data_IF_243387551992
#
_entry.id   IF_243387551992
#
_cell.length_a   1.000
_cell.length_b   1.000
_cell.length_c   1.000
_cell.angle_alpha   90.00
_cell.angle_beta   90.00
_cell.angle_gamma   90.00
#
_symmetry.space_group_name_H-M   'P 1'
#
loop_
_entity.id
_entity.type
_entity.pdbx_description
1 polymer ?
#
# COMPACT_ATOMS: atom_id res chain seq x y z
N UNK A 1 23.29 6.51 57.30
CA UNK A 1 21.72 7.41 56.67
C UNK A 1 21.85 8.15 56.26
N UNK A 2 20.88 8.47 55.57
CA UNK A 2 20.51 9.33 54.19
C UNK A 2 21.34 9.38 53.32
N UNK A 3 21.03 8.95 51.89
CA UNK A 3 21.74 9.06 50.53
C UNK A 3 20.55 9.36 49.19
N UNK A 4 21.74 10.15 48.75
CA UNK A 4 21.05 11.17 47.34
C UNK A 4 20.85 9.92 46.34
N UNK A 5 19.90 9.41 45.23
CA UNK A 5 19.78 9.41 43.90
C UNK A 5 19.24 10.65 43.44
N UNK A 6 19.40 11.34 42.09
CA UNK A 6 20.29 10.59 40.85
C UNK A 6 19.77 10.35 39.77
N UNK A 7 19.73 11.98 39.01
CA UNK A 7 18.74 11.85 37.78
C UNK A 7 19.67 11.27 36.46
N UNK A 8 19.06 10.61 35.64
CA UNK A 8 19.54 10.35 34.28
C UNK A 8 19.06 10.68 33.04
N UNK A 9 19.74 11.37 32.16
CA UNK A 9 18.95 12.23 31.09
C UNK A 9 19.32 11.08 29.96
N UNK A 10 18.04 10.21 29.24
CA UNK A 10 18.55 9.69 27.72
C UNK A 10 19.31 10.88 26.93
N UNK A 11 19.87 10.17 25.97
CA UNK A 11 21.02 10.48 24.94
C UNK A 11 20.86 11.44 24.04
N UNK A 12 20.95 12.81 23.24
CA UNK A 12 20.75 13.27 22.31
C UNK A 12 21.60 12.66 21.16
N UNK A 13 21.03 12.37 19.98
CA UNK A 13 21.59 12.01 18.85
C UNK A 13 21.82 13.14 17.60
N UNK A 14 22.52 14.10 17.74
CA UNK A 14 22.52 15.19 16.86
C UNK A 14 23.01 14.93 15.50
N UNK A 15 22.66 15.23 14.27
CA UNK A 15 23.18 14.80 13.10
C UNK A 15 24.91 15.88 12.69
N UNK A 16 25.80 15.38 11.17
CA UNK A 16 26.50 16.15 11.39
C UNK A 16 26.21 17.28 10.25
N UNK A 17 27.12 18.55 10.51
CA UNK A 17 26.79 19.71 10.10
C UNK A 17 27.47 19.87 8.91
N UNK A 18 26.66 21.04 8.34
CA UNK A 18 26.72 21.44 6.80
C UNK A 18 27.70 22.52 6.42
N UNK A 19 28.43 22.41 5.58
CA UNK A 19 29.45 23.74 5.35
C UNK A 19 28.89 24.32 4.15
N UNK A 20 29.34 25.40 4.14
CA UNK A 20 28.49 26.73 2.49
C UNK A 20 29.41 27.06 2.35
N UNK A 21 29.03 27.29 1.01
CA UNK A 21 29.98 27.46 -0.44
C UNK A 21 28.59 28.25 -1.22
N UNK A 22 29.19 29.49 -1.98
CA UNK A 22 28.62 30.34 -1.89
C UNK A 22 27.99 30.56 -3.73
N UNK A 23 27.05 30.92 -4.08
CA UNK A 23 27.28 32.37 -5.04
C UNK A 23 26.78 31.69 -6.85
N UNK A 24 25.84 32.72 -7.07
CA UNK A 24 25.85 33.57 -8.77
C UNK A 24 24.25 32.05 -9.45
N UNK A 25 23.77 32.62 -10.66
CA UNK A 25 23.19 33.92 -10.73
C UNK A 25 22.31 34.00 -11.78
N UNK A 26 21.22 35.26 -11.49
CA UNK A 26 19.87 35.59 -12.41
C UNK A 26 19.98 35.18 -13.93
N UNK A 27 18.85 35.11 -14.47
CA UNK A 27 17.66 35.66 -15.88
C UNK A 27 16.58 34.75 -15.96
N UNK A 28 15.89 35.34 -15.61
CA UNK A 28 14.42 36.08 -16.39
C UNK A 28 14.23 35.96 -17.83
N UNK A 29 13.19 36.37 -18.14
CA UNK A 29 12.09 36.31 -19.46
C UNK A 29 11.68 35.16 -20.22
N UNK A 30 10.63 34.94 -20.26
CA UNK A 30 9.82 35.73 -21.25
C UNK A 30 8.39 34.90 -21.16
N UNK A 31 6.94 35.88 -21.00
CA UNK A 31 5.66 35.17 -21.64
C UNK A 31 5.29 35.19 -23.29
N UNK A 32 4.70 34.45 -23.71
CA UNK A 32 4.27 34.76 -24.94
C UNK A 32 2.93 34.07 -25.14
N UNK A 33 1.65 34.33 -25.24
CA UNK A 33 0.53 34.21 -25.44
C UNK A 33 0.05 34.24 -26.85
N UNK A 34 -0.50 33.11 -27.32
CA UNK A 34 -1.38 32.88 -28.67
C UNK A 34 -2.50 32.53 -28.38
N UNK A 35 -3.39 32.82 -29.43
CA UNK A 35 -4.71 32.77 -28.77
C UNK A 35 -5.46 31.66 -30.25
N UNK A 36 -6.79 31.06 -30.08
CA UNK A 36 -7.79 30.63 -30.90
C UNK A 36 -8.13 29.93 -31.92
N UNK A 37 -8.44 28.94 -32.26
CA UNK A 37 -9.94 29.25 -33.40
C UNK A 37 -10.67 28.11 -33.23
N UNK A 38 -11.96 28.09 -33.46
CA UNK A 38 -13.34 27.32 -32.85
C UNK A 38 -13.96 26.98 -34.53
N UNK A 39 -14.50 26.04 -34.27
CA UNK A 39 -15.43 25.39 -35.59
C UNK A 39 -16.00 24.03 -35.88
N UNK A 40 -17.29 23.83 -35.94
CA UNK A 40 -18.46 22.80 -35.24
C UNK A 40 -18.55 21.81 -36.12
N UNK A 41 -20.00 21.55 -36.28
CA UNK A 41 -20.20 19.99 -35.70
C UNK A 41 -21.20 19.39 -36.83
N UNK A 42 -21.58 18.14 -36.38
CA UNK A 42 -22.46 16.95 -36.94
C UNK A 42 -22.40 15.74 -36.22
N UNK A 43 -23.56 15.15 -36.05
CA UNK A 43 -24.59 15.14 -35.94
C UNK A 43 -25.48 13.53 -35.24
N UNK A 44 -27.06 13.85 -35.01
CA UNK A 44 -27.81 13.10 -34.43
C UNK A 44 -27.49 11.63 -34.98
N UNK A 45 -28.56 10.71 -34.30
CA UNK A 45 -29.52 9.73 -33.94
C UNK A 45 -29.41 8.28 -33.43
N UNK A 46 -30.69 8.52 -31.68
CA UNK A 46 -31.77 8.36 -31.90
C UNK A 46 -31.65 6.15 -31.70
N UNK A 47 -32.39 6.10 -29.89
CA UNK A 47 -32.68 4.71 -30.12
C UNK A 47 -34.15 4.54 -30.75
N UNK A 48 -34.56 3.30 -30.60
CA UNK A 48 -35.89 3.03 -29.96
C UNK A 48 -35.76 1.47 -29.04
N UNK A 49 -37.22 1.55 -28.41
CA UNK A 49 -37.24 0.62 -26.85
C UNK A 49 -38.62 -0.66 -27.75
N UNK A 50 -38.46 -1.65 -27.43
CA UNK A 50 -39.36 -2.30 -26.90
C UNK A 50 -39.45 -3.57 -26.26
N UNK A 51 -39.87 -4.21 -24.84
CA UNK A 51 -41.38 -4.14 -24.29
C UNK A 51 -41.07 -5.91 -24.85
N UNK A 52 -41.69 -7.01 -23.69
CA UNK A 52 -42.72 -7.07 -23.30
C UNK A 52 -42.42 -8.21 -21.71
N UNK A 53 -42.87 -8.63 -20.81
CA UNK A 53 -43.29 -9.61 -20.31
C UNK A 53 -44.20 -10.39 -19.42
N UNK A 54 -43.98 -11.76 -19.95
CA UNK A 54 -45.67 -12.11 -19.54
C UNK A 54 -45.21 -13.19 -18.80
N UNK A 55 -46.00 -13.67 -17.89
CA UNK A 55 -46.41 -14.38 -16.61
C UNK A 55 -46.53 -15.75 -16.39
N UNK A 56 -45.86 -16.53 -15.41
CA UNK A 56 -46.27 -17.47 -14.69
C UNK A 56 -46.94 -18.76 -15.34
N UNK A 57 -46.87 -19.68 -15.05
CA UNK A 57 -47.13 -21.32 -14.96
C UNK A 57 -46.34 -22.53 -14.18
N UNK A 58 -46.68 -22.56 -12.69
CA UNK A 58 -46.33 -23.38 -12.14
C UNK A 58 -47.38 -24.80 -12.65
N UNK A 59 -46.52 -25.85 -12.46
CA UNK A 59 -46.92 -27.15 -12.46
C UNK A 59 -46.32 -28.21 -11.86
N UNK A 60 -46.78 -28.49 -10.40
CA UNK A 60 -46.53 -29.18 -9.61
C UNK A 60 -46.92 -30.91 -10.47
N UNK A 61 -45.65 -31.89 -9.81
CA UNK A 61 -45.55 -33.29 -10.39
C UNK A 61 -45.03 -34.23 -9.27
N UNK A 62 -46.03 -35.05 -8.97
CA UNK A 62 -45.88 -35.96 -7.64
C UNK A 62 -44.86 -37.16 -8.33
N UNK A 63 -44.46 -37.62 -6.83
CA UNK A 63 -43.21 -38.36 -6.65
C UNK A 63 -43.31 -39.86 -7.04
N UNK A 64 -42.74 -40.60 -7.84
CA UNK A 64 -42.77 -42.13 -8.18
C UNK A 64 -42.05 -42.76 -7.23
N UNK A 65 -42.69 -44.39 -6.78
CA UNK A 65 -42.02 -44.98 -6.02
C UNK A 65 -40.19 -45.68 -6.29
N UNK A 66 -39.73 -46.18 -5.99
CA UNK A 66 -38.93 -46.63 -6.27
C UNK A 66 -39.02 -48.25 -6.64
N UNK A 67 -38.51 -49.65 -7.49
CA UNK A 67 -38.20 -50.63 -7.51
C UNK A 67 -36.99 -51.63 -6.72
N UNK A 68 -37.35 -52.61 -6.18
CA UNK A 68 -36.47 -53.09 -5.45
C UNK A 68 -35.39 -53.83 -6.23
N UNK A 69 -34.03 -54.44 -6.52
CA UNK A 69 -33.26 -55.50 -6.87
C UNK A 69 -32.20 -54.93 -7.79
N UNK A 70 -31.35 -54.54 -6.96
CA UNK A 70 -30.12 -54.57 -7.84
C UNK A 70 -28.90 -54.66 -7.26
N UNK A 71 -27.46 -55.33 -7.42
CA UNK A 71 -26.55 -55.70 -6.51
C UNK A 71 -25.86 -54.43 -6.02
N UNK A 72 -25.46 -54.92 -4.82
CA UNK A 72 -24.36 -54.28 -3.90
C UNK A 72 -22.92 -53.95 -4.93
N UNK A 73 -22.55 -53.08 -4.95
CA UNK A 73 -21.42 -52.90 -5.68
C UNK A 73 -20.22 -52.97 -4.58
N UNK A 74 -18.60 -53.55 -4.49
CA UNK A 74 -17.91 -53.43 -3.63
C UNK A 74 -17.55 -51.75 -3.69
N UNK A 75 -17.34 -51.67 -2.37
CA UNK A 75 -16.84 -50.06 -2.22
C UNK A 75 -15.44 -49.84 -3.08
N UNK A 76 -15.06 -49.56 -3.81
CA UNK A 76 -14.05 -48.53 -4.57
C UNK A 76 -13.10 -48.19 -3.65
N UNK A 77 -11.86 -47.92 -3.33
CA UNK A 77 -11.63 -47.10 -2.57
C UNK A 77 -10.95 -45.66 -3.24
N UNK A 78 -11.14 -44.80 -2.09
CA UNK A 78 -10.83 -43.12 -2.27
C UNK A 78 -9.54 -43.00 -3.60
N UNK A 79 -9.58 -42.21 -4.31
CA UNK A 79 -8.45 -42.14 -5.37
C UNK A 79 -7.42 -41.29 -4.47
N UNK A 80 -6.41 -41.71 -4.32
CA UNK A 80 -5.61 -40.96 -3.79
C UNK A 80 -5.32 -39.50 -3.74
N UNK A 81 -5.36 -38.83 -2.41
CA UNK A 81 -5.42 -37.30 -2.29
C UNK A 81 -4.71 -36.28 -2.83
N UNK A 82 -5.14 -35.76 -4.05
CA UNK A 82 -4.92 -34.68 -4.92
C UNK A 82 -3.31 -34.09 -4.19
N UNK A 83 -2.10 -34.00 -5.21
CA UNK A 83 -1.26 -33.55 -5.19
C UNK A 83 -1.69 -31.52 -4.22
N UNK A 84 -0.14 -31.11 -3.75
CA UNK A 84 -0.73 -30.47 -3.28
C UNK A 84 -1.56 -28.85 -3.78
N UNK A 85 -2.86 -28.98 -2.92
CA UNK A 85 -3.68 -28.15 -3.18
C UNK A 85 -3.08 -26.86 -3.71
N UNK A 86 -3.37 -25.98 -4.50
CA UNK A 86 -2.39 -24.70 -5.09
C UNK A 86 -3.37 -24.04 -3.65
N UNK A 87 -2.35 -22.90 -2.62
CA UNK A 87 -3.13 -22.77 -1.80
C UNK A 87 -3.77 -21.82 -1.85
N UNK A 88 -4.68 -21.10 -1.87
CA UNK A 88 -5.84 -19.76 -1.59
C UNK A 88 -4.69 -18.91 -1.73
N UNK A 89 -5.13 -17.30 -2.63
CA UNK A 89 -3.96 -16.24 -2.03
C UNK A 89 -4.36 -15.26 -0.33
N UNK A 90 -3.86 -14.93 0.14
CA UNK A 90 -4.33 -14.22 1.50
C UNK A 90 -4.71 -12.94 1.25
N UNK A 91 -5.33 -12.19 1.72
CA UNK A 91 -5.86 -10.76 2.04
C UNK A 91 -4.44 -9.87 1.45
N UNK A 92 -3.41 -10.48 2.08
CA UNK A 92 -2.21 -9.67 2.00
C UNK A 92 -1.49 -9.78 0.79
N UNK A 93 -1.61 -10.60 0.13
CA UNK A 93 -0.96 -11.56 -1.29
C UNK A 93 -1.70 -10.51 -2.00
N UNK A 94 -3.21 -10.71 -2.45
CA UNK A 94 -3.90 -9.54 -2.87
C UNK A 94 -3.67 -8.26 -2.85
N UNK A 95 -3.91 -7.59 -1.44
CA UNK A 95 -3.47 -6.23 -1.66
C UNK A 95 -1.90 -5.84 -2.01
N UNK A 96 -1.07 -6.73 -1.54
CA UNK A 96 0.40 -6.70 -2.44
C UNK A 96 0.43 -6.43 -3.76
N UNK A 97 -0.35 -7.51 -4.41
CA UNK A 97 -0.83 -7.58 -6.32
C UNK A 97 -1.41 -6.17 -6.73
N UNK A 98 -2.27 -5.86 -5.80
CA UNK A 98 -2.96 -4.49 -6.23
C UNK A 98 -2.48 -3.45 -5.88
N UNK A 99 -1.38 -3.16 -4.78
CA UNK A 99 -1.06 -1.96 -4.24
C UNK A 99 0.24 -1.91 -4.40
N UNK A 100 0.95 -2.86 -4.28
CA UNK A 100 2.56 -2.88 -4.04
C UNK A 100 3.11 -2.44 -5.79
N UNK A 101 2.92 -1.73 -6.32
CA UNK A 101 3.25 -1.61 -7.70
C UNK A 101 3.40 0.39 -7.49
N UNK A 102 4.43 0.90 -8.03
CA UNK A 102 5.18 2.44 -8.25
C UNK A 102 4.29 3.04 -8.74
N UNK A 103 3.30 3.03 -9.91
CA UNK A 103 2.32 3.80 -10.48
C UNK A 103 1.16 3.84 -9.61
N UNK A 104 0.66 2.60 -9.22
CA UNK A 104 -0.70 2.56 -8.17
C UNK A 104 -0.24 3.22 -7.04
N UNK A 105 0.68 2.95 -6.32
CA UNK A 105 0.79 3.74 -5.00
C UNK A 105 1.14 5.67 -5.68
N UNK A 106 1.69 5.68 -6.55
CA UNK A 106 1.37 7.48 -6.85
C UNK A 106 0.96 7.93 -7.60
N UNK A 107 -0.46 7.14 -8.18
CA UNK A 107 -1.83 7.47 -8.21
C UNK A 107 -2.71 7.70 -7.71
N UNK A 108 -2.53 6.72 -6.38
CA UNK A 108 -3.01 6.76 -5.05
C UNK A 108 -3.10 7.71 -4.50
N UNK A 109 -1.57 8.17 -4.22
CA UNK A 109 -0.54 9.66 -3.18
C UNK A 109 -1.71 10.42 -3.95
N UNK A 110 -1.81 10.85 -5.58
CA UNK A 110 -1.98 12.35 -6.42
C UNK A 110 -3.85 11.75 -5.74
N UNK A 111 -4.85 10.80 -5.41
CA UNK A 111 -5.64 11.01 -5.55
C UNK A 111 -6.12 11.17 -4.22
N UNK A 112 -5.30 11.26 -3.01
CA UNK A 112 -5.09 11.44 -1.79
C UNK A 112 -5.72 13.13 -1.64
N UNK A 113 -4.62 13.45 -2.73
CA UNK A 113 -4.25 15.29 -2.69
C UNK A 113 -5.16 15.53 -3.31
N UNK A 114 -6.38 14.96 -4.15
CA UNK A 114 -7.43 15.74 -4.11
C UNK A 114 -7.35 15.50 -6.33
N UNK A 115 -6.33 14.73 -6.85
CA UNK A 115 -6.18 14.80 -8.05
C UNK A 115 -7.45 13.94 -8.55
N UNK A 116 -8.09 14.25 -9.44
CA UNK A 116 -9.70 13.35 -9.79
C UNK A 116 -9.56 13.26 -11.13
N UNK A 117 -9.17 13.94 -12.16
CA UNK A 117 -8.80 14.14 -13.70
C UNK A 117 -7.87 13.22 -13.76
N UNK A 118 -8.17 12.43 -15.23
CA UNK A 118 -7.07 12.06 -16.22
C UNK A 118 -5.71 13.07 -16.31
N UNK A 119 -5.88 14.50 -17.31
CA UNK A 119 -4.96 15.04 -17.44
C UNK A 119 -4.32 15.66 -15.74
N UNK A 120 -4.84 15.38 -14.79
CA UNK A 120 -3.74 15.87 -13.42
C UNK A 120 -2.88 14.77 -13.18
N UNK A 121 -3.25 13.48 -13.45
CA UNK A 121 -1.91 12.48 -13.01
C UNK A 121 -0.99 12.67 -14.16
N UNK A 122 -1.77 13.23 -15.19
CA UNK A 122 -0.60 12.87 -16.60
C UNK A 122 0.72 14.01 -16.54
N UNK A 123 -0.18 14.93 -15.76
CA UNK A 123 0.95 16.37 -15.97
C UNK A 123 1.67 16.66 -14.38
N UNK A 124 0.83 15.47 -13.57
CA UNK A 124 1.59 15.70 -11.83
C UNK A 124 3.03 14.13 -12.36
N UNK A 125 2.53 13.14 -12.77
CA UNK A 125 3.63 12.02 -12.77
C UNK A 125 4.26 11.33 -14.25
N UNK A 126 3.78 12.25 -15.36
CA UNK A 126 4.53 11.82 -16.46
C UNK A 126 4.49 10.17 -17.00
N UNK A 127 3.80 9.75 -16.50
CA UNK A 127 3.21 8.14 -17.08
C UNK A 127 2.54 8.39 -18.13
N UNK A 128 2.90 7.45 -18.92
CA UNK A 128 2.66 6.87 -20.21
C UNK A 128 0.81 6.58 -20.38
N UNK A 129 0.14 7.06 -21.40
CA UNK A 129 -1.44 6.79 -21.27
C UNK A 129 -1.94 5.04 -21.06
N UNK A 130 -1.40 4.55 -22.14
CA UNK A 130 -1.33 2.68 -21.39
C UNK A 130 -1.30 2.29 -20.28
N UNK A 131 -0.48 3.33 -19.54
CA UNK A 131 0.26 2.90 -18.35
C UNK A 131 -1.00 3.36 -17.22
N UNK A 132 -1.28 4.88 -17.18
CA UNK A 132 -2.29 5.20 -16.43
C UNK A 132 -3.59 4.48 -16.91
N UNK A 133 -3.63 4.47 -17.44
CA UNK A 133 -5.61 3.91 -18.59
C UNK A 133 -5.89 2.45 -17.68
N UNK A 134 -4.64 1.60 -17.63
CA UNK A 134 -4.57 0.55 -17.28
C UNK A 134 -4.96 0.35 -15.85
N UNK A 135 -3.84 1.49 -14.78
CA UNK A 135 -4.00 1.33 -13.68
C UNK A 135 -5.64 1.91 -12.91
N UNK A 136 -5.69 3.21 -13.71
CA UNK A 136 -7.12 3.95 -13.06
C UNK A 136 -8.68 2.57 -13.44
N UNK A 137 -8.55 1.66 -14.94
CA UNK A 137 -9.20 0.82 -14.45
C UNK A 137 -8.96 -0.35 -13.50
N UNK A 138 -7.89 -1.03 -13.28
CA UNK A 138 -8.03 -1.85 -12.31
C UNK A 138 -8.32 -1.38 -11.00
N UNK A 139 -7.71 0.11 -10.48
CA UNK A 139 -8.45 0.27 -9.45
C UNK A 139 -9.81 0.71 -9.43
N UNK A 140 -10.38 0.91 -10.33
CA UNK A 140 -11.68 1.15 -10.50
C UNK A 140 -12.78 0.34 -10.21
N UNK A 141 -11.74 -1.06 -11.00
CA UNK A 141 -12.34 -2.32 -11.26
C UNK A 141 -12.25 -3.32 -9.67
N UNK A 142 -11.18 -2.70 -9.01
CA UNK A 142 -10.97 -3.25 -7.71
C UNK A 142 -11.73 -2.25 -6.52
N UNK A 143 -12.59 -1.42 -6.87
CA UNK A 143 -13.33 -0.62 -6.11
C UNK A 143 -12.60 0.55 -4.79
N UNK A 144 -11.30 0.44 -5.34
CA UNK A 144 -10.39 1.82 -4.70
C UNK A 144 -10.92 3.51 -4.82
N UNK A 145 -11.26 3.51 -6.40
CA UNK A 145 -11.82 4.49 -7.52
C UNK A 145 -13.10 4.28 -7.98
N UNK A 146 -14.25 5.33 -7.90
CA UNK A 146 -15.22 5.19 -8.65
C UNK A 146 -15.77 6.35 -9.95
N UNK A 147 -16.10 6.24 -11.16
CA UNK A 147 -16.12 7.29 -11.55
C UNK A 147 -17.36 8.07 -11.62
N UNK A 148 -17.74 8.99 -11.38
CA UNK A 148 -18.48 10.10 -11.07
C UNK A 148 -18.53 11.01 -12.10
N UNK A 149 -19.83 11.27 -13.30
CA UNK A 149 -19.90 12.01 -14.23
C UNK A 149 -20.25 14.09 -13.18
N UNK A 150 -19.65 14.46 -14.63
CA UNK A 150 -19.29 16.35 -13.74
C UNK A 150 -18.96 17.04 -15.24
N UNK A 151 -20.06 18.27 -15.06
CA UNK A 151 -20.31 19.40 -16.11
C UNK A 151 -19.24 20.23 -16.31
N UNK A 152 -18.53 19.94 -17.11
CA UNK A 152 -17.91 21.20 -17.83
C UNK A 152 -17.95 21.93 -19.12
N UNK A 153 -18.72 23.15 -19.38
CA UNK A 153 -18.66 24.07 -20.16
C UNK A 153 -19.56 23.25 -21.13
N UNK A 154 -21.23 22.97 -20.28
CA UNK A 154 -21.89 21.78 -20.74
C UNK A 154 -21.53 20.52 -21.78
N UNK A 155 -19.93 19.86 -21.81
CA UNK A 155 -20.07 18.78 -21.86
C UNK A 155 -20.26 18.10 -20.35
N UNK A 156 -20.85 16.54 -20.24
CA UNK A 156 -20.60 15.55 -19.35
C UNK A 156 -19.46 15.05 -19.36
N UNK A 157 -18.45 15.07 -18.50
CA UNK A 157 -17.15 14.62 -18.78
C UNK A 157 -16.83 14.00 -16.96
N UNK A 158 -15.75 12.45 -16.78
CA UNK A 158 -15.80 11.65 -16.20
C UNK A 158 -14.92 12.30 -15.01
N UNK A 159 -15.04 12.10 -13.76
CA UNK A 159 -13.86 11.96 -12.90
C UNK A 159 -13.92 11.22 -11.89
N UNK A 160 -12.24 10.57 -11.37
CA UNK A 160 -12.16 9.34 -10.57
C UNK A 160 -12.44 9.68 -9.00
N UNK A 161 -13.00 9.48 -8.62
CA UNK A 161 -13.26 9.90 -6.78
C UNK A 161 -12.57 8.82 -6.19
N UNK A 162 -12.21 8.93 -4.56
CA UNK A 162 -11.68 7.60 -4.30
C UNK A 162 -13.23 7.36 -3.13
N UNK A 163 -13.44 6.00 -3.40
CA UNK A 163 -14.25 5.35 -2.41
C UNK A 163 -13.68 5.52 -1.15
N UNK A 164 -14.03 4.32 -0.04
CA UNK A 164 -13.89 4.30 1.47
C UNK A 164 -12.47 3.25 1.38
N UNK A 165 -12.46 2.77 0.57
CA UNK A 165 -11.13 1.56 0.17
C UNK A 165 -10.00 2.34 -0.18
N UNK A 166 -10.25 3.16 -1.34
CA UNK A 166 -9.14 3.76 -1.75
C UNK A 166 -8.94 5.62 -0.88
N UNK A 167 -9.81 5.46 -0.02
CA UNK A 167 -9.18 6.52 0.88
C UNK A 167 -8.48 5.71 2.55
N UNK A 168 -8.50 4.76 2.44
CA UNK A 168 -8.38 3.85 3.22
C UNK A 168 -6.67 3.49 3.37
N UNK A 169 -6.22 3.80 1.69
CA UNK A 169 -4.99 3.12 1.54
C UNK A 169 -3.82 4.45 2.07
N UNK A 170 -4.02 5.94 2.72
CA UNK A 170 -4.27 6.94 3.30
C UNK A 170 -2.53 6.44 4.57
N UNK A 171 -3.14 5.37 5.05
CA UNK A 171 -2.26 4.81 6.27
C UNK A 171 -1.12 4.11 5.83
N UNK A 172 -0.97 3.16 4.66
CA UNK A 172 -0.49 3.03 3.48
C UNK A 172 0.82 3.73 3.31
N UNK A 173 0.26 4.66 2.78
CA UNK A 173 1.11 5.95 2.36
C UNK A 173 1.78 6.82 2.82
N UNK A 174 1.01 7.69 4.45
CA UNK A 174 1.71 7.52 5.71
C UNK A 174 2.68 7.34 5.91
N UNK A 175 2.62 5.89 6.33
CA UNK A 175 3.61 4.79 6.80
C UNK A 175 4.79 5.28 5.99
N UNK A 176 4.93 4.84 4.51
CA UNK A 176 5.56 4.71 3.24
C UNK A 176 6.36 6.03 3.27
N UNK A 177 5.74 7.73 3.37
CA UNK A 177 6.32 9.00 3.61
C UNK A 177 7.30 8.76 4.70
N UNK A 178 6.83 8.41 6.13
CA UNK A 178 7.84 8.03 7.66
C UNK A 178 8.38 7.66 7.01
N UNK A 179 8.63 6.44 6.98
CA UNK A 179 9.87 5.50 6.57
C UNK A 179 10.83 6.04 5.58
N UNK A 180 10.65 6.52 4.44
CA UNK A 180 11.36 7.14 3.70
C UNK A 180 11.84 8.70 4.20
N UNK A 181 10.83 9.47 5.02
CA UNK A 181 11.88 10.40 5.72
C UNK A 181 12.68 10.21 6.04
N UNK A 182 13.04 9.38 7.17
CA UNK A 182 13.90 9.02 7.84
C UNK A 182 15.17 7.58 6.95
N UNK A 183 14.80 7.12 6.41
CA UNK A 183 15.78 5.98 6.00
C UNK A 183 16.17 6.19 4.91
N UNK A 184 15.67 6.90 3.88
CA UNK A 184 16.21 6.83 2.61
C UNK A 184 17.00 8.88 2.48
N UNK A 185 18.25 8.60 2.32
CA UNK A 185 18.96 9.48 1.83
C UNK A 185 18.34 10.36 0.44
N UNK A 186 18.12 11.64 0.40
CA UNK A 186 17.64 12.55 -0.66
C UNK A 186 18.27 13.91 -0.63
N UNK A 187 18.70 14.18 -1.84
CA UNK A 187 18.76 15.24 -2.19
C UNK A 187 17.65 16.69 -1.74
N UNK A 188 16.23 16.64 -2.50
CA UNK A 188 15.61 17.29 -1.58
C UNK A 188 14.71 16.26 -0.63
N UNK A 189 14.53 17.04 0.74
CA UNK A 189 14.11 16.11 2.25
C UNK A 189 12.48 16.28 1.31
N UNK A 190 11.90 15.20 2.39
CA UNK A 190 10.31 14.85 2.27
C UNK A 190 9.92 16.07 3.27
N UNK A 191 8.50 16.46 3.18
CA UNK A 191 7.74 17.49 3.89
C UNK A 191 7.71 16.68 5.21
N UNK A 192 7.90 17.65 6.22
CA UNK A 192 7.57 17.13 7.80
C UNK A 192 5.98 17.12 7.97
N UNK A 193 5.42 15.71 8.53
CA UNK A 193 4.27 15.24 8.61
C UNK A 193 3.58 15.82 9.91
N UNK A 194 2.54 16.80 9.72
CA UNK A 194 2.13 17.76 10.88
C UNK A 194 0.62 16.97 10.61
N UNK A 195 0.11 16.85 12.15
CA UNK A 195 -1.12 16.83 12.59
C UNK A 195 -1.96 17.89 12.61
N UNK A 196 -3.20 18.16 11.84
CA UNK A 196 -3.67 19.06 12.03
C UNK A 196 -4.44 19.40 13.41
N UNK A 197 -5.12 18.16 13.92
CA UNK A 197 -5.57 18.69 15.67
C UNK A 197 -4.87 18.78 16.09
N UNK A 198 -3.55 18.62 16.26
CA UNK A 198 -2.47 19.34 17.20
C UNK A 198 -1.68 20.31 16.62
N UNK A 199 -1.45 20.63 15.41
CA UNK A 199 -0.31 21.61 15.22
C UNK A 199 1.13 21.11 14.78
N UNK A 200 1.19 19.58 15.32
CA UNK A 200 2.77 19.20 16.00
C UNK A 200 3.41 18.17 14.55
N UNK A 201 4.87 18.57 14.35
CA UNK A 201 5.18 17.64 13.33
C UNK A 201 5.28 16.36 14.28
N UNK A 202 4.56 15.32 13.14
CA UNK A 202 4.56 13.41 13.74
C UNK A 202 5.26 12.83 13.58
N UNK A 203 5.36 11.93 14.02
CA UNK A 203 5.11 10.37 13.65
C UNK A 203 4.00 9.49 13.49
N UNK A 204 4.21 8.41 12.92
CA UNK A 204 3.30 7.65 13.47
C UNK A 204 3.29 6.43 14.75
N UNK A 205 2.50 6.55 15.47
CA UNK A 205 2.74 5.50 16.64
C UNK A 205 1.57 3.94 16.53
N UNK A 206 2.04 2.92 16.24
CA UNK A 206 1.32 1.97 15.84
C UNK A 206 0.56 1.55 17.11
N UNK A 207 -0.37 1.50 17.46
CA UNK A 207 -0.88 1.15 18.60
C UNK A 207 -1.89 -0.25 18.34
N UNK A 208 -2.42 -1.09 19.42
CA UNK A 208 -3.37 -2.12 19.03
C UNK A 208 -4.93 -2.13 19.19
N UNK A 209 -6.02 -1.88 18.49
CA UNK A 209 -7.36 -1.60 18.74
C UNK A 209 -7.72 -2.26 19.98
N UNK A 210 -7.55 -2.79 20.46
CA UNK A 210 -7.89 -3.57 21.68
C UNK A 210 -7.53 -3.40 22.63
N UNK A 211 -6.18 -2.22 23.11
CA UNK A 211 -6.03 -2.34 24.28
C UNK A 211 -5.15 -1.40 24.60
N UNK A 212 -5.15 -0.12 23.31
CA UNK A 212 -4.24 1.15 22.42
C UNK A 212 -2.81 1.22 23.03
N UNK A 213 -2.42 0.16 23.58
CA UNK A 213 -0.78 -0.20 23.71
C UNK A 213 -0.34 -0.11 22.42
N UNK A 214 1.24 0.81 22.53
CA UNK A 214 2.18 0.70 21.48
C UNK A 214 2.83 -0.60 20.90
N UNK A 215 2.51 -0.68 19.75
CA UNK A 215 3.05 -2.33 18.98
C UNK A 215 4.54 -2.02 18.14
N UNK A 216 5.59 -2.64 18.47
CA UNK A 216 6.00 -3.12 17.42
C UNK A 216 6.42 -4.19 16.80
N UNK A 217 7.51 -4.73 16.38
CA UNK A 217 7.75 -6.23 15.75
C UNK A 217 7.88 -7.18 16.39
N UNK A 218 8.67 -6.90 17.76
CA UNK A 218 8.84 -7.80 18.69
C UNK A 218 7.34 -8.04 19.79
N UNK A 219 6.74 -7.56 19.52
CA UNK A 219 5.29 -7.24 20.49
C UNK A 219 4.07 -8.53 19.76
N UNK A 220 4.66 -8.78 18.60
CA UNK A 220 3.78 -10.04 18.13
C UNK A 220 3.81 -11.28 18.26
N UNK A 221 3.52 -12.13 18.28
CA UNK A 221 3.45 -13.71 17.96
C UNK A 221 3.09 -14.09 16.53
N UNK A 222 3.85 -13.87 15.46
CA UNK A 222 3.91 -14.14 14.68
C UNK A 222 3.81 -15.67 14.20
N UNK A 223 2.60 -16.46 14.22
CA UNK A 223 3.22 -17.40 14.00
C UNK A 223 3.78 -18.07 12.74
N UNK A 224 5.19 -18.84 12.67
CA UNK A 224 5.83 -18.80 11.65
C UNK A 224 5.08 -20.17 10.84
N UNK A 225 4.09 -20.87 11.31
CA UNK A 225 3.73 -22.20 10.80
C UNK A 225 2.24 -21.20 9.92
N UNK A 226 1.42 -20.48 10.45
CA UNK A 226 0.42 -20.08 10.11
C UNK A 226 0.80 -19.56 8.09
N UNK A 227 1.95 -20.30 7.95
CA UNK A 227 2.43 -20.19 6.02
C UNK A 227 1.39 -20.60 5.70
N UNK A 228 0.06 -19.94 4.77
CA UNK A 228 -0.25 -19.44 3.50
C UNK A 228 1.19 -18.91 2.80
N UNK A 229 1.00 -20.00 2.05
CA UNK A 229 2.34 -19.48 0.51
C UNK A 229 1.82 -18.41 0.43
N UNK A 230 2.47 -17.52 0.16
CA UNK A 230 2.41 -16.05 -0.78
C UNK A 230 2.09 -16.57 -1.66
N UNK A 231 1.14 -17.38 -2.73
CA UNK A 231 0.92 -17.27 -3.93
C UNK A 231 -0.19 -16.16 -4.37
N UNK A 232 0.91 -15.68 -5.42
CA UNK A 232 0.77 -14.42 -6.11
C UNK A 232 -0.40 -14.53 -6.72
N UNK A 233 -1.44 -13.70 -7.26
CA UNK A 233 -2.75 -13.88 -7.48
C UNK A 233 -2.53 -14.47 -8.97
N UNK A 234 -3.41 -15.77 -9.41
CA UNK A 234 -2.90 -16.23 -10.98
C UNK A 234 -3.57 -15.27 -11.68
N UNK A 235 -2.68 -14.95 -12.76
CA UNK A 235 -2.89 -14.00 -13.91
C UNK A 235 -2.42 -12.35 -14.21
N UNK A 236 -2.49 -11.71 -13.20
CA UNK A 236 -2.45 -10.54 -12.70
C UNK A 236 -0.77 -10.57 -13.52
N UNK A 237 -0.89 -10.19 -14.96
CA UNK A 237 -0.09 -9.46 -15.94
C UNK A 237 1.15 -8.79 -15.49
N UNK A 238 2.58 -9.05 -15.27
CA UNK A 238 3.52 -8.87 -14.87
C UNK A 238 3.71 -7.48 -15.24
N UNK A 239 3.63 -6.18 -14.62
CA UNK A 239 3.54 -5.53 -15.54
C UNK A 239 5.23 -5.33 -15.90
N UNK A 240 5.61 -5.13 -17.10
CA UNK A 240 6.79 -5.23 -17.27
C UNK A 240 7.93 -4.35 -16.56
N UNK A 241 9.25 -4.65 -16.45
CA UNK A 241 10.63 -4.12 -15.64
C UNK A 241 10.44 -2.30 -16.24
N UNK A 242 10.55 -1.70 -15.40
CA UNK A 242 11.44 -0.12 -14.82
C UNK A 242 10.82 0.36 -16.19
N UNK A 243 9.22 0.79 -16.11
CA UNK A 243 9.37 2.00 -16.60
C UNK A 243 10.27 3.42 -16.02
N UNK A 244 11.40 3.27 -17.34
CA UNK A 244 12.87 4.13 -16.87
C UNK A 244 12.61 5.62 -17.00
N UNK A 245 11.28 6.07 -16.66
CA UNK A 245 10.38 7.29 -16.44
C UNK A 245 10.98 8.14 -15.49
N UNK A 246 11.51 9.44 -15.86
CA UNK A 246 11.78 10.30 -14.67
C UNK A 246 10.43 10.27 -13.97
N UNK A 247 11.05 10.23 -12.59
CA UNK A 247 9.88 10.47 -11.67
C UNK A 247 9.57 11.62 -11.40
N UNK A 248 8.50 12.55 -10.94
CA UNK A 248 8.54 13.59 -11.23
C UNK A 248 8.81 14.37 -10.65
N UNK A 249 9.91 15.68 -10.40
CA UNK A 249 10.46 16.45 -9.59
C UNK A 249 10.21 17.31 -8.34
N UNK A 250 8.43 16.65 -7.96
CA UNK A 250 7.78 17.13 -6.56
C UNK A 250 8.39 16.07 -5.65
N UNK A 251 8.77 16.51 -4.27
CA UNK A 251 9.76 15.67 -3.30
C UNK A 251 8.33 14.29 -3.22
N UNK A 252 6.92 14.85 -2.78
CA UNK A 252 6.10 13.57 -2.52
C UNK A 252 5.80 12.83 -3.44
N UNK A 253 6.46 12.86 -5.08
CA UNK A 253 5.91 11.64 -5.62
C UNK A 253 7.57 10.85 -5.85
N UNK A 254 8.15 10.98 -5.35
CA UNK A 254 9.24 10.07 -5.28
C UNK A 254 9.67 9.47 -4.29
N UNK A 255 9.04 7.93 -4.09
CA UNK A 255 9.18 7.39 -2.99
C UNK A 255 10.50 6.28 -3.59
N UNK A 256 11.62 6.34 -3.59
CA UNK A 256 12.55 5.31 -4.36
C UNK A 256 12.96 4.49 -3.55
N UNK A 257 12.83 4.65 -2.17
CA UNK A 257 13.25 3.56 -1.61
C UNK A 257 12.14 2.52 -0.74
N UNK A 258 11.16 3.19 -0.46
CA UNK A 258 9.98 2.18 -0.44
C UNK A 258 9.63 1.61 -2.10
N UNK A 259 9.92 2.01 -2.91
CA UNK A 259 9.45 1.52 -4.49
C UNK A 259 10.79 0.35 -4.69
N UNK A 260 11.97 0.46 -4.08
CA UNK A 260 12.73 -0.77 -4.11
C UNK A 260 12.38 -1.98 -3.08
N UNK A 261 11.78 -1.75 -2.21
CA UNK A 261 11.07 -2.30 -0.93
C UNK A 261 10.23 -3.24 -1.15
N UNK A 262 8.87 -2.53 -1.41
CA UNK A 262 7.68 -2.72 -1.61
C UNK A 262 6.85 -2.74 -2.87
N UNK A 263 7.83 -1.67 -3.70
CA UNK A 263 7.30 -1.37 -5.20
C UNK A 263 7.49 -2.77 -6.06
N UNK A 264 7.63 -3.86 -5.74
CA UNK A 264 6.79 -5.38 -6.06
C UNK A 264 6.57 -6.41 -5.89
N UNK A 265 6.09 -7.12 -6.28
CA UNK A 265 5.04 -7.85 -5.64
C UNK A 265 5.82 -8.89 -4.44
N UNK A 266 7.52 -9.06 -4.86
CA UNK A 266 8.17 -10.28 -4.46
C UNK A 266 8.93 -9.49 -3.11
N UNK A 267 9.04 -8.35 -3.41
CA UNK A 267 9.67 -7.56 -2.00
C UNK A 267 9.19 -7.01 -1.17
N UNK A 268 7.58 -6.91 -0.89
CA UNK A 268 6.92 -7.43 0.35
C UNK A 268 6.72 -8.49 0.91
N UNK A 269 6.72 -9.42 0.30
CA UNK A 269 6.86 -10.24 0.46
C UNK A 269 7.93 -11.19 1.07
N UNK A 270 9.13 -11.00 0.22
CA UNK A 270 10.56 -11.76 1.37
C UNK A 270 10.37 -10.53 2.56
N UNK A 271 10.02 -9.69 2.46
CA UNK A 271 10.67 -8.47 3.82
C UNK A 271 9.61 -9.28 4.87
N UNK A 272 8.07 -8.84 4.37
CA UNK A 272 7.12 -9.94 5.35
C UNK A 272 7.32 -11.32 6.10
N UNK A 273 8.47 -12.45 4.97
CA UNK A 273 9.20 -13.30 5.60
C UNK A 273 10.25 -12.89 6.39
N UNK A 274 11.35 -11.95 5.99
CA UNK A 274 12.24 -11.86 6.87
C UNK A 274 11.78 -11.44 8.38
N UNK A 275 10.97 -10.45 8.28
CA UNK A 275 10.19 -9.91 9.50
C UNK A 275 9.57 -10.96 10.65
N UNK A 276 8.51 -11.80 10.00
CA UNK A 276 8.50 -12.88 10.85
C UNK A 276 9.44 -14.30 11.29
N UNK A 277 10.55 -13.93 10.62
CA UNK A 277 11.81 -14.71 11.30
C UNK A 277 12.12 -15.48 10.20
N UNK A 278 11.43 -15.63 9.29
CA UNK A 278 12.83 -16.69 8.17
C UNK A 278 14.03 -16.28 7.46
N UNK A 279 14.80 -16.65 8.01
CA UNK A 279 16.46 -16.50 7.91
C UNK A 279 16.63 -17.04 6.74
N UNK A 280 16.86 -18.47 6.26
CA UNK A 280 17.64 -19.17 5.55
C UNK A 280 17.09 -18.85 4.21
N UNK A 281 17.41 -19.40 2.95
CA UNK A 281 17.54 -19.33 1.68
C UNK A 281 16.16 -19.95 1.28
N UNK A 282 16.50 -21.57 1.80
CA UNK A 282 15.54 -22.80 1.46
C UNK A 282 14.93 -22.88 2.29
N UNK A 283 14.34 -21.57 3.26
CA UNK A 283 12.88 -21.29 3.84
C UNK A 283 12.41 -20.19 3.63
N UNK A 284 12.99 -19.04 2.74
CA UNK A 284 11.90 -18.20 1.74
C UNK A 284 11.74 -18.85 0.28
N UNK A 285 12.47 -20.02 -0.04
CA UNK A 285 11.98 -20.55 -0.67
C UNK A 285 10.99 -21.46 -0.95
N UNK A 286 10.71 -21.77 0.15
CA UNK A 286 10.03 -22.97 1.28
C UNK A 286 8.33 -22.17 0.89
N UNK A 287 8.65 -21.08 1.60
CA UNK A 287 7.74 -19.94 2.40
C UNK A 287 6.54 -19.49 0.98
N UNK A 288 7.64 -18.55 0.13
CA UNK A 288 6.94 -18.10 -0.68
C UNK A 288 7.08 -18.33 -2.05
N UNK A 289 7.33 -19.61 -2.45
CA UNK A 289 7.05 -20.70 -3.73
C UNK A 289 7.90 -19.57 -5.02
N UNK A 290 8.68 -18.88 -4.50
CA UNK A 290 9.48 -18.04 -5.67
C UNK A 290 10.55 -18.95 -6.32
N UNK A 291 10.98 -18.25 -7.70
CA UNK A 291 12.07 -18.89 -8.05
C UNK A 291 13.10 -18.55 -7.46
N UNK A 292 14.13 -19.64 -7.31
CA UNK A 292 15.76 -19.16 -6.87
C UNK A 292 16.26 -18.12 -7.46
N UNK A 293 16.36 -17.83 -8.49
CA UNK A 293 17.16 -16.24 -9.22
C UNK A 293 15.89 -14.93 -8.98
N UNK A 294 14.83 -15.42 -8.91
CA UNK A 294 13.89 -13.33 -8.37
C UNK A 294 14.52 -13.93 -6.98
N UNK A 295 14.41 -14.75 -6.11
CA UNK A 295 14.57 -14.30 -4.61
C UNK A 295 16.11 -14.18 -4.40
N UNK A 296 17.34 -14.88 -4.98
CA UNK A 296 18.47 -14.34 -5.02
C UNK A 296 18.59 -12.79 -5.60
N UNK A 297 17.94 -12.33 -6.43
CA UNK A 297 18.12 -11.26 -6.81
C UNK A 297 17.29 -9.90 -5.37
N UNK A 298 16.47 -10.53 -5.04
CA UNK A 298 15.14 -9.83 -3.93
C UNK A 298 16.19 -9.36 -2.91
N UNK A 299 17.03 -10.52 -2.20
CA UNK A 299 17.86 -10.91 -1.05
C UNK A 299 19.46 -9.49 -1.15
N UNK A 300 19.72 -10.20 -2.63
CA UNK A 300 20.90 -9.31 -3.12
C UNK A 300 20.29 -7.60 -2.85
N UNK A 301 19.25 -7.03 -3.57
CA UNK A 301 19.05 -5.20 -3.45
C UNK A 301 18.89 -5.14 -1.76
N UNK A 302 17.82 -6.05 -1.00
CA UNK A 302 17.70 -5.80 0.20
C UNK A 302 18.59 -5.59 1.13
N UNK A 303 20.03 -6.89 1.09
CA UNK A 303 21.01 -6.49 1.17
C UNK A 303 22.07 -5.15 0.63
N UNK A 304 21.91 -4.46 -1.05
CA UNK A 304 22.63 -3.17 -1.08
C UNK A 304 21.82 -2.03 -0.55
N UNK A 305 20.49 -2.00 -0.48
CA UNK A 305 19.66 -0.93 0.37
C UNK A 305 19.98 -1.05 1.47
N UNK A 306 20.83 -2.28 2.54
CA UNK A 306 20.26 -2.07 3.79
C UNK A 306 19.41 -2.49 5.15
N UNK A 307 18.22 -3.12 4.10
CA UNK A 307 17.30 -3.61 4.95
C UNK A 307 17.63 -4.63 5.60
N UNK A 308 18.36 -5.86 4.76
CA UNK A 308 18.50 -7.04 5.25
C UNK A 308 20.34 -6.80 5.64
N UNK A 309 20.68 -7.56 6.62
CA UNK A 309 22.23 -8.31 6.63
C UNK A 309 21.95 -9.81 6.46
N UNK A 310 23.23 -9.97 6.07
CA UNK A 310 23.38 -11.56 6.05
C UNK A 310 24.57 -11.76 6.79
N UNK A 311 24.68 -12.49 7.87
CA UNK A 311 25.53 -13.39 8.84
C UNK A 311 25.42 -14.89 8.62
N UNK A 312 26.22 -15.46 9.44
CA UNK A 312 26.28 -17.12 9.37
C UNK A 312 24.93 -17.43 10.26
N UNK A 313 24.31 -17.02 10.32
CA UNK A 313 22.99 -17.57 10.63
C UNK A 313 22.15 -17.43 9.85
N UNK A 314 22.05 -16.70 8.90
CA UNK A 314 21.47 -16.46 7.65
C UNK A 314 20.70 -14.67 7.32
N UNK A 315 19.75 -14.44 6.90
CA UNK A 315 19.29 -13.31 6.41
C UNK A 315 18.67 -12.59 7.49
N UNK A 316 18.76 -11.34 8.09
CA UNK A 316 18.13 -10.62 9.12
C UNK A 316 17.80 -9.45 8.81
N UNK A 317 16.61 -8.68 9.66
CA UNK A 317 16.43 -7.62 8.86
C UNK A 317 17.49 -6.13 10.15
N UNK A 318 17.27 -5.34 9.13
CA UNK A 318 18.49 -4.25 10.06
C UNK A 318 17.61 -3.75 10.65
N UNK A 319 18.02 -2.29 11.62
CA UNK A 319 17.31 -1.69 11.94
C UNK A 319 16.23 -0.61 11.08
N UNK A 320 17.06 -0.47 9.83
CA UNK A 320 16.00 0.19 8.77
C UNK A 320 15.08 -0.99 7.70
N UNK A 321 15.56 -2.15 8.05
CA UNK A 321 14.58 -3.10 7.65
C UNK A 321 13.17 -3.36 9.09
N UNK A 322 13.84 -3.44 10.12
CA UNK A 322 12.46 -3.61 11.29
C UNK A 322 11.62 -2.28 11.22
N UNK A 323 12.07 -1.30 10.71
CA UNK A 323 11.13 0.20 10.35
C UNK A 323 10.19 0.12 9.28
N UNK A 324 10.23 -1.34 8.98
CA UNK A 324 9.21 -1.44 7.76
C UNK A 324 7.82 -1.63 7.93
N UNK A 325 7.83 -2.04 9.41
CA UNK A 325 7.14 -2.82 9.88
C UNK A 325 5.34 -1.69 10.06
N UNK A 326 5.63 -0.34 10.29
CA UNK A 326 4.42 0.18 9.61
C UNK A 326 3.63 -0.27 8.73
N UNK A 327 4.89 -0.12 7.78
CA UNK A 327 4.15 -0.28 5.84
C UNK A 327 3.46 -1.40 5.91
N UNK A 328 3.91 -2.54 6.46
CA UNK A 328 3.73 -3.95 5.94
C UNK A 328 2.22 -4.15 6.78
N UNK A 329 1.89 -4.25 8.31
CA UNK A 329 1.10 -3.65 8.72
C UNK A 329 -0.47 -3.36 8.45
N UNK A 330 -0.10 -1.82 8.16
CA UNK A 330 -1.40 -1.10 7.09
C UNK A 330 -1.62 -2.29 5.74
N UNK A 331 -0.51 -2.53 4.84
CA UNK A 331 -0.73 -3.31 3.86
C UNK A 331 -1.73 -4.92 3.94
N UNK A 332 -1.58 -5.18 5.12
CA UNK A 332 -2.03 -6.28 5.85
C UNK A 332 -3.73 -5.99 6.23
N UNK A 333 -3.26 -5.01 6.99
CA UNK A 333 -4.63 -4.71 7.88
C UNK A 333 -5.65 -4.00 6.59
N UNK A 334 -5.38 -3.40 5.67
CA UNK A 334 -6.18 -2.90 4.53
C UNK A 334 -6.64 -4.15 4.00
N UNK A 335 -5.68 -5.09 3.42
CA UNK A 335 -6.16 -6.12 2.63
C UNK A 335 -7.22 -6.91 3.87
N UNK A 336 -7.07 -7.26 4.93
CA UNK A 336 -8.01 -8.00 5.48
C UNK A 336 -9.38 -7.38 5.53
N UNK A 337 -9.34 -5.75 5.44
CA UNK A 337 -10.64 -4.78 5.97
C UNK A 337 -11.68 -4.69 4.32
N UNK A 338 -10.85 -5.17 3.31
CA UNK A 338 -10.95 -4.98 1.91
C UNK A 338 -11.54 -6.07 0.72
N UNK A 339 -10.41 -7.25 1.20
CA UNK A 339 -10.68 -8.07 0.42
C UNK A 339 -10.40 -9.76 0.80
N UNK A 340 -10.71 -9.65 1.98
CA UNK A 340 -10.75 -10.38 3.12
C UNK A 340 -12.58 -11.30 2.18
N UNK A 341 -12.64 -12.54 2.08
CA UNK A 341 -13.71 -13.38 1.44
C UNK A 341 -13.83 -14.61 2.78
N UNK A 342 -14.87 -14.80 2.85
CA UNK A 342 -15.48 -15.67 4.29
C UNK A 342 -15.11 -16.76 3.71
N UNK A 343 -14.12 -17.53 5.13
CA UNK A 343 -13.26 -19.02 4.81
C UNK A 343 -11.44 -18.74 4.11
N UNK A 344 -11.27 -17.30 3.76
CA UNK A 344 -9.73 -16.96 3.34
C UNK A 344 -8.59 -17.25 4.47
N UNK A 345 -7.79 -17.48 4.37
CA UNK A 345 -6.84 -18.11 5.57
C UNK A 345 -5.97 -16.58 5.36
N UNK A 346 -5.83 -16.10 6.72
CA UNK A 346 -5.50 -14.89 7.28
C UNK A 346 -3.95 -14.71 7.54
N UNK A 347 -2.79 -15.33 6.84
CA UNK A 347 -1.46 -15.40 6.98
C UNK A 347 -1.31 -14.25 7.28
N UNK A 348 0.04 -14.11 8.41
CA UNK A 348 0.45 -13.11 8.88
C UNK A 348 0.08 -12.34 9.54
N UNK A 349 -1.06 -12.47 10.64
CA UNK A 349 -2.21 -11.99 11.34
C UNK A 349 -1.16 -12.05 12.72
N UNK A 350 -0.32 -11.49 12.94
CA UNK A 350 0.24 -11.80 14.52
C UNK A 350 -0.90 -11.59 16.00
N UNK A 351 -0.61 -12.02 16.53
CA UNK A 351 -1.17 -12.24 18.47
C UNK A 351 -0.63 -10.98 18.61
N UNK A 352 -1.11 -10.04 19.74
CA UNK A 352 -0.49 -8.98 20.13
C UNK A 352 -0.48 -9.62 21.73
N UNK A 353 1.00 -9.78 22.23
CA UNK A 353 1.53 -10.45 22.84
C UNK A 353 1.27 -9.99 24.36
N UNK A 354 0.77 -8.63 24.57
CA UNK A 354 0.18 -8.09 25.67
C UNK A 354 -1.07 -8.72 25.84
N UNK A 355 -1.87 -8.36 25.12
CA UNK A 355 -3.39 -8.65 25.24
C UNK A 355 -3.84 -9.87 24.67
N UNK A 356 -2.93 -10.78 24.32
CA UNK A 356 -3.49 -12.11 23.08
C UNK A 356 -4.45 -12.45 22.67
N UNK A 357 -4.79 -10.83 21.82
CA UNK A 357 -5.78 -10.48 20.42
C UNK A 357 -5.41 -10.58 19.36
N UNK A 358 -5.90 -11.06 18.39
CA UNK A 358 -5.45 -10.54 17.00
C UNK A 358 -4.74 -9.35 16.52
N UNK A 359 -3.95 -8.72 16.22
CA UNK A 359 -3.30 -7.47 15.93
C UNK A 359 -4.14 -6.73 15.02
N UNK A 360 -4.70 -5.68 15.34
CA UNK A 360 -5.42 -5.00 14.55
C UNK A 360 -4.33 -3.65 15.10
N UNK A 361 -3.78 -2.42 13.99
CA UNK A 361 -3.29 -1.90 14.04
C UNK A 361 -4.04 -0.33 13.92
N UNK A 362 -3.70 0.45 14.86
CA UNK A 362 -4.13 1.92 14.79
C UNK A 362 -3.00 2.50 15.00
N UNK A 363 -3.30 3.79 13.81
CA UNK A 363 -2.33 5.01 13.66
C UNK A 363 -2.58 5.82 15.33
N UNK A 364 -2.00 6.20 15.55
CA UNK A 364 -2.21 7.57 16.64
C UNK A 364 -0.83 8.76 16.00
N UNK A 365 -1.44 9.88 16.41
CA UNK A 365 -0.51 11.16 16.84
C UNK A 365 1.00 10.72 17.68
N UNK A 366 2.05 10.57 17.59
CA UNK A 366 2.87 10.61 18.94
C UNK A 366 3.07 11.37 19.82
N UNK A 367 2.33 12.51 19.30
CA UNK A 367 2.44 14.19 20.23
C UNK A 367 1.35 14.20 21.19
N UNK A 368 0.38 13.64 20.50
CA UNK A 368 -1.05 13.94 21.28
C UNK A 368 -1.84 12.64 21.82
N UNK A 369 -1.07 12.06 20.83
CA UNK A 369 -1.83 10.41 20.76
C UNK A 369 -3.61 10.03 20.55
N UNK A 370 -3.77 11.33 19.64
CA UNK A 370 -5.22 11.23 19.05
C UNK A 370 -4.67 10.30 18.01
N UNK A 371 -6.20 9.50 17.45
CA UNK A 371 -6.16 8.58 16.22
C UNK A 371 -6.10 9.58 14.60
N UNK A 372 -5.35 9.01 13.75
CA UNK A 372 -4.40 9.61 12.85
C UNK A 372 -5.96 8.86 11.81
N UNK A 373 -6.48 9.95 10.62
CA UNK A 373 -6.97 9.13 9.69
C UNK A 373 -6.77 10.24 8.26
N UNK A 374 -7.41 9.42 7.53
CA UNK A 374 -6.81 10.16 6.23
C UNK A 374 -7.53 12.06 6.49
N UNK A 375 -6.78 13.24 5.85
CA UNK A 375 -7.04 14.44 5.93
C UNK A 375 -6.30 14.78 7.60
N UNK A 376 -5.74 13.88 8.59
CA UNK A 376 -5.25 14.25 9.24
C UNK A 376 -3.94 14.64 9.78
N UNK A 377 -2.94 14.03 8.91
CA UNK A 377 -1.78 14.27 8.59
C UNK A 377 -1.65 14.97 6.99
N UNK A 378 -0.94 16.25 7.15
CA UNK A 378 -0.72 16.93 6.01
C UNK A 378 0.73 17.21 5.92
N UNK A 379 0.96 17.26 4.79
CA UNK A 379 2.83 18.10 4.39
C UNK A 379 2.95 19.30 5.10
N UNK A 380 3.68 20.16 5.65
CA UNK A 380 3.86 21.05 6.39
C UNK A 380 3.92 22.62 5.68
N UNK A 381 4.45 22.09 4.16
CA UNK A 381 4.11 23.19 3.19
C UNK A 381 3.18 23.25 2.41
N UNK A 382 1.82 22.65 2.52
CA UNK A 382 0.94 22.34 2.75
C UNK A 382 -0.29 22.84 3.61
N UNK A 383 0.17 23.24 4.87
CA UNK A 383 -0.66 23.98 5.59
C UNK A 383 -0.86 25.05 5.47
N UNK A 384 -2.03 26.09 5.42
CA UNK A 384 -2.66 27.10 5.39
C UNK A 384 -2.07 28.00 6.09
N UNK A 385 -1.26 29.35 6.16
CA UNK A 385 -0.92 29.57 7.26
C UNK A 385 0.27 29.44 8.08
N UNK A 386 0.81 28.72 7.50
CA UNK A 386 2.39 28.28 8.03
C UNK A 386 3.53 29.00 7.51
N UNK A 387 3.20 30.74 7.79
CA UNK A 387 4.53 31.25 7.50
C UNK A 387 5.84 31.11 7.95
N UNK A 388 6.50 30.68 7.12
CA UNK A 388 8.41 30.71 7.55
C UNK A 388 8.71 31.48 8.64
N UNK A 389 8.32 31.14 10.29
CA UNK A 389 9.21 31.67 10.89
C UNK A 389 10.71 31.28 11.03
N UNK A 390 11.18 31.84 10.19
CA UNK A 390 12.76 32.37 10.05
C UNK A 390 12.92 32.68 11.65
N UNK A 391 13.66 31.65 12.27
CA UNK A 391 14.04 32.14 13.58
C UNK A 391 15.47 33.02 13.19
N UNK A 392 15.46 33.94 13.11
CA UNK A 392 16.77 34.59 12.96
C UNK A 392 16.73 35.21 14.50
N UNK A 393 17.71 34.55 14.99
CA UNK A 393 18.42 34.63 16.53
C UNK A 393 19.41 35.80 16.08
N UNK A 394 19.55 36.91 16.38
CA UNK A 394 19.95 38.26 17.07
C UNK A 394 20.58 37.47 18.58
#
# INVERSE_FOLDING_TARGET
MTARLGGGRPASLDPPGRRARRAGSRTSIDRASTTLRSGPPSGQARNPVKGEAVTDSTVTREPVAPRPGAPVASASSPPPADGPTRAEPTPLDLATALLADTWTLLILQRALLGVRRYGGWKRALGISDASLSSRLRALTDAGLLETRPYRDGGRSRHEYRLTASGRDTWALLTAIWLWERAWVPREVPLPDPVHTGCGAVTDLLVTCVHCDLPVGLDDLDLDPGARVPIVGPPGARLHPRRSRATLPADPLSAFPGAMEIVGDRWGAAVLSAALVGTRTFSAFERALGVSPDVLADRLRRFRALGVLDQDPDGYRPTARGRATFPILTCLADWGRRWLAAEGRPAAYEGVHRACGRPFRPRLRCRGCREELAFGTVVPADLVPGGGRNRVDGG
#
